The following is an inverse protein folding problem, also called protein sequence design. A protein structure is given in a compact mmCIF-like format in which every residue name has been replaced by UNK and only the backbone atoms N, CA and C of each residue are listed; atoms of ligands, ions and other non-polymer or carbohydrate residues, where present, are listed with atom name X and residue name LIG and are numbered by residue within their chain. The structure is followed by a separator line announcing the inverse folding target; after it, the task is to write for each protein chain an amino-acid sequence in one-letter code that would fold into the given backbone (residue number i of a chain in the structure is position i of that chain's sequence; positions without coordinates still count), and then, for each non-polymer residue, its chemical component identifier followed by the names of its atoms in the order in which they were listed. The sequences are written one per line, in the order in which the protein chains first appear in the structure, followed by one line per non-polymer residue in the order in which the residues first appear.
data_IF_181859924582
#
_entry.id   IF_181859924582
#
_cell.length_a   1.000
_cell.length_b   1.000
_cell.length_c   1.000
_cell.angle_alpha   90.00
_cell.angle_beta   90.00
_cell.angle_gamma   90.00
#
_symmetry.space_group_name_H-M   'P 1'
#
loop_
_entity.id
_entity.type
_entity.pdbx_description
1 polymer ?
#
# COMPACT_ATOMS: atom_id res chain seq x y z
N UNK A 1 22.12 20.78 38.63
CA UNK A 1 22.62 19.51 38.62
C UNK A 1 21.46 18.54 38.81
N UNK A 2 20.54 18.80 37.86
CA UNK A 2 19.26 18.20 37.44
C UNK A 2 20.25 16.84 36.69
N UNK A 3 19.78 15.45 36.84
CA UNK A 3 20.08 14.37 36.27
C UNK A 3 19.51 14.24 35.18
N UNK A 4 19.86 15.01 34.06
CA UNK A 4 19.17 14.63 32.63
C UNK A 4 19.76 13.40 32.37
N UNK A 5 18.61 12.24 32.51
CA UNK A 5 19.24 10.87 31.76
C UNK A 5 18.45 11.26 30.22
N UNK A 6 19.41 11.39 29.79
CA UNK A 6 19.38 11.04 28.26
C UNK A 6 19.58 9.73 27.88
N UNK A 7 17.98 9.28 27.21
CA UNK A 7 17.93 8.20 26.48
C UNK A 7 18.88 7.92 26.33
N UNK A 8 19.20 6.33 26.26
CA UNK A 8 20.61 6.15 25.64
C UNK A 8 19.95 5.61 24.29
N UNK A 9 20.49 6.18 23.04
CA UNK A 9 19.82 5.84 21.84
C UNK A 9 20.43 3.92 21.51
N UNK A 10 21.75 3.53 22.22
CA UNK A 10 21.84 2.18 21.74
C UNK A 10 20.73 1.50 23.15
N UNK A 11 19.93 0.52 22.81
CA UNK A 11 19.35 -0.20 24.36
C UNK A 11 20.07 -1.00 24.91
N UNK A 12 19.73 -1.34 25.87
CA UNK A 12 20.43 -1.88 27.05
C UNK A 12 20.46 -3.67 26.66
N UNK A 13 21.57 -4.36 27.54
CA UNK A 13 21.44 -5.64 27.47
C UNK A 13 20.22 -6.41 27.41
N UNK A 14 19.29 -5.99 28.57
CA UNK A 14 17.98 -6.51 29.18
C UNK A 14 17.15 -5.93 27.96
N UNK A 15 16.77 -5.04 27.57
CA UNK A 15 15.71 -4.86 26.39
C UNK A 15 15.97 -5.65 25.27
N UNK A 16 17.05 -5.39 24.79
CA UNK A 16 17.60 -6.88 23.74
C UNK A 16 17.39 -7.75 24.27
N UNK A 17 17.78 -8.52 25.06
CA UNK A 17 16.99 -9.60 25.22
C UNK A 17 15.71 -10.04 25.37
N UNK A 18 15.02 -8.78 26.40
CA UNK A 18 13.56 -9.08 26.61
C UNK A 18 12.58 -9.25 24.95
N UNK A 19 13.24 -8.01 24.40
CA UNK A 19 12.65 -7.97 22.95
C UNK A 19 12.83 -9.00 21.93
N UNK A 20 14.05 -9.89 22.18
CA UNK A 20 14.64 -11.25 21.33
C UNK A 20 13.77 -12.12 21.68
N UNK A 21 13.43 -12.40 23.08
CA UNK A 21 12.22 -13.21 24.16
C UNK A 21 11.03 -13.15 23.53
N UNK A 22 10.29 -12.05 23.70
CA UNK A 22 9.20 -11.47 22.77
C UNK A 22 8.93 -12.36 21.94
N UNK A 23 9.93 -12.02 20.74
CA UNK A 23 9.53 -12.58 19.20
C UNK A 23 9.85 -13.85 19.10
N UNK A 24 10.55 -14.48 19.95
CA UNK A 24 11.29 -15.88 20.02
C UNK A 24 9.93 -16.73 20.29
N UNK A 25 9.34 -16.41 21.71
CA UNK A 25 7.70 -17.04 22.14
C UNK A 25 6.77 -16.70 21.28
N UNK A 26 6.75 -15.78 20.62
CA UNK A 26 5.48 -15.46 19.35
C UNK A 26 5.88 -15.96 18.65
N UNK A 27 6.98 -16.46 17.83
CA UNK A 27 7.04 -17.43 16.92
C UNK A 27 7.56 -18.93 16.93
N UNK A 28 7.89 -19.52 18.40
CA UNK A 28 7.94 -20.85 18.68
C UNK A 28 6.77 -21.23 18.69
N UNK A 29 5.80 -20.29 19.70
CA UNK A 29 4.36 -20.71 19.67
C UNK A 29 3.92 -20.49 18.49
N UNK A 30 3.99 -19.96 17.05
CA UNK A 30 3.13 -20.61 15.64
C UNK A 30 3.66 -21.46 15.29
N UNK A 31 5.21 -21.92 15.60
CA UNK A 31 5.39 -23.35 15.10
C UNK A 31 5.29 -24.32 16.12
N UNK A 32 4.96 -24.66 16.95
CA UNK A 32 4.16 -25.22 17.67
C UNK A 32 2.85 -25.73 17.59
N UNK A 33 1.95 -24.30 16.90
CA UNK A 33 0.79 -25.01 16.44
C UNK A 33 0.97 -25.74 15.27
N UNK A 34 1.52 -24.54 14.50
CA UNK A 34 1.86 -25.58 13.30
C UNK A 34 2.19 -27.05 12.97
N UNK A 35 3.09 -27.35 13.77
CA UNK A 35 3.23 -29.04 13.98
C UNK A 35 2.13 -30.01 14.41
N UNK A 36 0.48 -29.57 15.01
CA UNK A 36 0.00 -30.13 15.41
C UNK A 36 -1.14 -30.24 14.47
N UNK A 37 -1.58 -29.13 13.53
CA UNK A 37 -2.39 -28.79 12.60
C UNK A 37 -2.12 -30.05 11.46
N UNK A 38 -3.70 -30.98 11.15
CA UNK A 38 -2.91 -31.43 9.87
C UNK A 38 -4.16 -30.69 8.93
N UNK A 39 -4.34 -29.68 8.74
CA UNK A 39 -5.25 -28.64 7.63
C UNK A 39 -4.89 -27.47 7.75
N UNK A 40 -4.88 -26.61 6.62
CA UNK A 40 -4.88 -25.23 6.47
C UNK A 40 -6.08 -24.50 7.92
N UNK A 41 -5.68 -23.29 7.86
CA UNK A 41 -6.63 -22.46 9.27
C UNK A 41 -7.64 -22.11 8.34
N UNK A 42 -8.80 -21.89 8.71
CA UNK A 42 -10.06 -21.54 7.64
C UNK A 42 -10.18 -20.63 7.38
N UNK A 43 -9.66 -19.92 8.05
CA UNK A 43 -9.27 -17.94 7.24
C UNK A 43 -8.78 -17.58 5.88
N UNK A 44 -7.85 -19.30 5.47
CA UNK A 44 -6.93 -19.05 4.39
C UNK A 44 -8.41 -19.16 2.82
N UNK A 45 -9.68 -19.44 3.58
CA UNK A 45 -10.96 -19.54 2.63
C UNK A 45 -11.83 -18.75 2.67
N UNK A 46 -11.60 -17.40 3.93
CA UNK A 46 -12.10 -16.39 3.68
C UNK A 46 -11.75 -14.88 3.58
N UNK A 47 -11.80 -14.39 2.03
CA UNK A 47 -11.65 -13.36 1.56
C UNK A 47 -12.71 -11.71 1.92
N UNK A 48 -13.39 -12.06 2.24
CA UNK A 48 -14.28 -11.38 2.49
C UNK A 48 -13.32 -9.93 3.88
N UNK A 49 -12.26 -10.25 4.55
CA UNK A 49 -12.17 -8.83 5.28
C UNK A 49 -11.38 -8.38 4.86
N UNK A 50 -10.57 -8.69 3.77
CA UNK A 50 -9.44 -7.60 2.65
C UNK A 50 -10.55 -7.16 1.96
N UNK A 51 -11.50 -7.14 1.51
CA UNK A 51 -12.02 -7.11 0.12
C UNK A 51 -13.61 -5.53 0.77
N UNK A 52 -13.35 -5.25 2.16
CA UNK A 52 -14.36 -4.51 2.58
C UNK A 52 -13.83 -3.19 2.40
N UNK A 53 -12.94 -2.54 2.11
CA UNK A 53 -12.43 -1.13 2.04
C UNK A 53 -11.64 -1.43 0.61
N UNK A 54 -11.29 -2.30 -0.23
CA UNK A 54 -10.56 -2.16 -1.30
C UNK A 54 -11.74 -1.58 -2.44
N UNK A 55 -11.32 -0.34 -3.24
CA UNK A 55 -11.76 0.24 -4.38
C UNK A 55 -11.80 -0.62 -5.82
N UNK A 56 -12.50 -0.79 -6.71
CA UNK A 56 -13.04 -1.15 -7.97
C UNK A 56 -12.68 0.37 -8.69
N UNK A 57 -11.99 -0.88 -9.46
CA UNK A 57 -12.04 -0.31 -11.00
C UNK A 57 -13.25 -0.05 -11.85
N UNK A 58 -13.94 1.35 -12.38
CA UNK A 58 -14.39 2.07 -12.68
C UNK A 58 -13.71 1.52 -14.27
N UNK A 59 -14.97 1.79 -14.94
CA UNK A 59 -14.64 1.37 -16.52
C UNK A 59 -14.29 2.80 -17.64
N UNK A 60 -14.21 3.62 -17.17
CA UNK A 60 -13.95 5.25 -17.80
C UNK A 60 -12.69 5.66 -17.20
N UNK A 61 -11.56 4.34 -16.92
CA UNK A 61 -10.03 5.34 -16.25
C UNK A 61 -9.49 6.11 -17.04
N UNK A 62 -9.02 6.85 -16.50
CA UNK A 62 -7.76 8.05 -16.78
C UNK A 62 -6.56 7.07 -17.03
N UNK A 63 -6.34 6.29 -18.12
CA UNK A 63 -5.05 5.93 -18.75
C UNK A 63 -3.53 6.73 -18.65
N UNK A 64 -2.72 6.85 -17.74
CA UNK A 64 -1.58 7.53 -18.11
C UNK A 64 -0.34 6.25 -18.14
N UNK A 65 0.57 6.86 -19.07
CA UNK A 65 1.57 5.86 -19.91
C UNK A 65 2.56 6.67 -18.95
N UNK A 66 3.25 5.72 -18.48
CA UNK A 66 4.75 5.75 -17.85
C UNK A 66 5.70 4.92 -19.05
N UNK A 67 6.73 5.34 -18.66
CA UNK A 67 8.17 4.43 -19.72
C UNK A 67 7.86 3.21 -20.00
N UNK A 68 7.68 2.74 -18.98
CA UNK A 68 7.43 0.86 -19.02
C UNK A 68 5.91 0.27 -18.54
N UNK A 69 5.25 1.26 -18.87
CA UNK A 69 3.81 0.76 -18.19
C UNK A 69 2.64 1.68 -18.05
N UNK A 70 1.46 1.59 -18.41
CA UNK A 70 0.62 2.13 -17.93
C UNK A 70 -0.36 2.39 -16.44
N UNK A 71 -0.01 3.79 -15.80
CA UNK A 71 -1.09 3.53 -14.48
C UNK A 71 -2.38 4.15 -14.59
N UNK A 72 -2.86 3.74 -13.41
CA UNK A 72 -4.14 4.70 -13.55
C UNK A 72 -3.93 5.49 -11.51
N UNK A 73 -4.60 6.76 -11.72
CA UNK A 73 -4.27 7.48 -10.42
C UNK A 73 -5.61 7.47 -9.71
N UNK A 74 -5.53 7.12 -8.79
CA UNK A 74 -6.74 7.76 -7.60
C UNK A 74 -6.03 8.29 -6.33
N UNK A 75 -7.47 8.66 -5.66
CA UNK A 75 -7.31 9.40 -4.50
C UNK A 75 -8.12 9.18 -3.27
N UNK A 76 -7.40 8.86 -1.96
CA UNK A 76 -7.84 9.26 -0.76
C UNK A 76 -8.47 9.56 -0.19
N UNK A 77 -9.45 10.06 0.49
CA UNK A 77 -9.61 10.98 1.71
C UNK A 77 -9.44 10.39 3.07
N UNK A 78 -9.55 11.61 3.74
CA UNK A 78 -8.72 11.11 5.44
C UNK A 78 -9.16 12.66 5.98
N UNK A 79 -10.21 11.98 7.60
CA UNK A 79 -10.25 12.83 8.07
C UNK A 79 -9.76 12.53 9.44
N UNK A 80 -9.55 13.59 10.14
CA UNK A 80 -9.00 13.77 11.78
C UNK A 80 -10.30 13.02 12.75
N UNK A 81 -10.16 13.13 14.22
CA UNK A 81 -11.66 12.84 15.10
C UNK A 81 -12.33 14.19 14.83
N UNK A 82 -13.48 13.94 14.98
CA UNK A 82 -14.38 15.04 15.33
C UNK A 82 -14.31 16.14 15.67
N UNK A 83 -13.54 15.50 17.55
CA UNK A 83 -13.62 16.44 18.33
C UNK A 83 -12.67 17.25 18.54
N UNK A 84 -11.64 17.38 17.26
CA UNK A 84 -10.77 18.14 16.81
C UNK A 84 -10.58 18.69 15.77
N UNK A 85 -10.30 20.15 15.13
CA UNK A 85 -10.58 20.77 13.90
C UNK A 85 -8.87 20.45 12.84
N UNK A 86 -8.66 19.02 13.00
CA UNK A 86 -7.68 18.43 11.77
C UNK A 86 -8.45 18.46 10.64
N UNK A 87 -7.50 18.85 10.12
CA UNK A 87 -7.35 18.76 8.50
C UNK A 87 -7.99 17.48 7.85
N UNK A 88 -9.04 17.81 7.14
CA UNK A 88 -9.00 16.62 5.62
C UNK A 88 -8.48 16.58 5.17
N UNK A 89 -7.29 15.09 4.89
CA UNK A 89 -6.01 15.04 4.02
C UNK A 89 -6.69 14.38 2.62
N UNK A 90 -6.14 14.55 1.35
CA UNK A 90 -6.21 13.84 0.49
C UNK A 90 -4.80 13.26 0.22
N UNK A 91 -4.81 11.82 0.14
CA UNK A 91 -3.72 11.31 -0.67
C UNK A 91 -4.02 10.54 -2.13
N UNK A 92 -2.79 10.58 -2.99
CA UNK A 92 -2.55 9.84 -4.83
C UNK A 92 -1.92 8.66 -4.27
N UNK A 93 -2.51 7.63 -5.19
CA UNK A 93 -1.18 6.63 -5.14
C UNK A 93 -1.98 6.02 -6.68
N UNK A 94 -0.78 5.95 -7.27
CA UNK A 94 -0.32 5.61 -8.59
C UNK A 94 -0.72 3.79 -8.54
N UNK A 95 -1.18 3.09 -9.53
CA UNK A 95 -1.45 1.89 -9.48
C UNK A 95 -0.73 1.40 -10.98
N UNK A 96 0.36 0.54 -10.63
CA UNK A 96 0.29 0.08 -12.55
C UNK A 96 -0.38 -0.58 -13.11
N UNK A 97 -0.91 -0.46 -14.18
CA UNK A 97 -2.11 -1.49 -14.66
C UNK A 97 -1.97 -2.60 -15.97
N UNK A 98 -0.27 -1.91 -16.94
CA UNK A 98 0.07 -2.60 -17.64
C UNK A 98 1.48 -2.76 -17.53
N UNK A 99 2.11 -3.93 -17.91
CA UNK A 99 3.46 -3.98 -18.29
C UNK A 99 3.99 -4.51 -19.38
N UNK A 100 5.56 -3.96 -19.99
CA UNK A 100 5.52 -3.95 -21.36
C UNK A 100 6.31 -5.54 -21.82
N UNK A 101 6.52 -6.37 -20.57
CA UNK A 101 7.15 -7.67 -21.13
C UNK A 101 6.14 -9.00 -20.28
N UNK A 102 5.75 -9.84 -20.82
CA UNK A 102 5.57 -11.34 -20.44
C UNK A 102 6.13 -11.42 -18.84
N UNK A 103 5.19 -12.20 -18.26
CA UNK A 103 5.94 -12.91 -16.75
C UNK A 103 5.60 -13.98 -17.33
N UNK A 104 7.19 -14.74 -17.07
CA UNK A 104 7.12 -16.60 -16.83
C UNK A 104 6.44 -16.87 -16.19
N UNK A 105 5.75 -17.76 -16.35
CA UNK A 105 5.02 -18.86 -15.63
C UNK A 105 5.25 -20.53 -15.64
N UNK A 106 6.25 -20.61 -15.22
CA UNK A 106 7.05 -22.08 -15.50
C UNK A 106 6.06 -23.13 -14.62
N UNK A 107 5.53 -24.31 -14.95
CA UNK A 107 4.97 -25.51 -14.41
C UNK A 107 5.97 -26.34 -14.43
N UNK A 108 5.94 -26.84 -13.33
CA UNK A 108 6.86 -27.55 -13.06
C UNK A 108 5.88 -29.16 -12.86
N UNK A 109 6.39 -30.11 -13.64
CA UNK A 109 6.02 -31.36 -13.40
C UNK A 109 6.33 -32.52 -12.51
N UNK A 110 7.41 -31.74 -12.06
CA UNK A 110 8.04 -32.34 -10.14
C UNK A 110 7.00 -31.70 -8.95
N UNK A 111 6.04 -32.77 -9.19
CA UNK A 111 5.19 -31.91 -8.25
C UNK A 111 5.92 -32.01 -6.70
N UNK A 112 5.76 -31.34 -5.72
CA UNK A 112 6.57 -31.70 -4.63
C UNK A 112 5.17 -32.21 -4.13
N UNK A 113 5.41 -33.34 -3.89
CA UNK A 113 4.49 -34.25 -3.15
C UNK A 113 3.89 -34.11 -1.59
N UNK A 114 4.27 -32.97 -0.78
CA UNK A 114 4.55 -32.22 0.31
C UNK A 114 3.10 -31.13 0.49
N UNK A 115 3.24 -31.01 -1.23
CA UNK A 115 1.65 -30.29 -1.24
C UNK A 115 0.46 -30.90 -1.88
N UNK A 116 0.60 -32.27 -1.85
CA UNK A 116 -0.65 -32.86 -2.02
C UNK A 116 -1.38 -33.15 -0.72
N UNK A 117 -0.77 -33.49 0.28
CA UNK A 117 -1.03 -33.45 1.86
C UNK A 117 -1.77 -32.03 2.14
N UNK A 118 -1.81 -30.65 1.68
CA UNK A 118 -2.28 -29.90 1.79
C UNK A 118 -4.20 -29.80 2.04
N UNK A 119 -4.36 -30.09 0.62
CA UNK A 119 -5.48 -30.30 0.04
C UNK A 119 -6.42 -31.58 0.11
N UNK A 120 -7.66 -31.76 0.46
CA UNK A 120 -8.60 -32.85 0.86
C UNK A 120 -8.39 -33.91 -0.17
N UNK A 121 -7.77 -34.28 -1.44
CA UNK A 121 -7.87 -34.88 -2.27
C UNK A 121 -6.66 -35.47 -2.83
N UNK A 122 -6.11 -36.40 -3.43
CA UNK A 122 -5.08 -36.68 -3.96
C UNK A 122 -4.39 -36.18 -5.17
N UNK A 123 -5.62 -35.83 -6.22
CA UNK A 123 -5.67 -35.10 -7.74
C UNK A 123 -5.70 -33.81 -7.55
N UNK A 124 -3.79 -33.14 -8.03
CA UNK A 124 -3.94 -31.67 -8.56
C UNK A 124 -4.59 -31.21 -9.40
N UNK A 125 -5.52 -30.37 -9.44
CA UNK A 125 -6.04 -29.44 -10.33
C UNK A 125 -5.42 -27.79 -10.47
N UNK A 126 -4.40 -27.44 -9.08
CA UNK A 126 -3.80 -26.32 -9.07
C UNK A 126 -3.03 -25.54 -10.58
N UNK A 127 -2.55 -26.37 -11.04
CA UNK A 127 -2.65 -25.77 -12.51
C UNK A 127 -3.60 -25.21 -13.30
N UNK A 128 -4.42 -26.36 -13.33
CA UNK A 128 -5.46 -26.19 -14.59
C UNK A 128 -6.31 -25.39 -14.45
N UNK A 129 -6.76 -25.15 -12.89
CA UNK A 129 -6.94 -24.06 -11.97
C UNK A 129 -6.69 -22.04 -12.11
N UNK A 130 -5.25 -22.12 -12.16
CA UNK A 130 -4.33 -21.26 -11.88
C UNK A 130 -4.67 -20.64 -13.71
N UNK A 131 -4.34 -21.64 -14.48
CA UNK A 131 -4.60 -21.04 -15.90
C UNK A 131 -6.13 -20.76 -16.68
N UNK A 132 -7.02 -21.35 -15.34
CA UNK A 132 -8.57 -21.26 -15.76
C UNK A 132 -8.64 -19.62 -15.35
N UNK A 133 -8.39 -19.33 -14.29
CA UNK A 133 -7.95 -18.13 -13.24
C UNK A 133 -7.48 -17.09 -13.94
N UNK A 134 -6.06 -17.61 -14.16
CA UNK A 134 -5.72 -16.41 -15.16
C UNK A 134 -6.39 -15.74 -16.52
N UNK A 135 -6.78 -16.82 -17.51
CA UNK A 135 -7.99 -16.15 -18.03
C UNK A 135 -8.84 -15.12 -18.05
N UNK A 136 -9.68 -16.06 -17.31
CA UNK A 136 -10.99 -15.58 -16.69
C UNK A 136 -10.61 -13.83 -16.02
N UNK A 137 -9.52 -13.46 -15.60
CA UNK A 137 -9.29 -12.50 -15.34
C UNK A 137 -8.36 -11.01 -16.29
N UNK A 138 -7.44 -11.40 -17.21
CA UNK A 138 -7.45 -11.27 -18.55
C UNK A 138 -8.32 -10.79 -19.27
N UNK A 139 -9.44 -11.31 -19.23
CA UNK A 139 -10.68 -11.43 -20.27
C UNK A 139 -11.64 -9.86 -19.45
N UNK A 140 -11.54 -9.94 -18.04
CA UNK A 140 -12.35 -9.18 -17.48
C UNK A 140 -11.54 -7.70 -17.35
N UNK A 141 -10.48 -7.92 -17.31
CA UNK A 141 -9.49 -7.04 -17.59
C UNK A 141 -9.39 -6.16 -18.97
N UNK A 142 -9.71 -7.12 -19.55
CA UNK A 142 -9.81 -6.31 -21.53
C UNK A 142 -11.64 -5.46 -21.35
N UNK A 143 -12.40 -5.81 -20.93
CA UNK A 143 -13.67 -5.26 -20.48
C UNK A 143 -13.05 -4.01 -20.35
N UNK A 144 -12.57 -4.07 -19.07
CA UNK A 144 -12.55 -2.77 -17.58
C UNK A 144 -11.65 -1.54 -18.46
N UNK A 145 -10.84 -1.68 -19.38
CA UNK A 145 -9.43 -0.99 -19.96
C UNK A 145 -10.23 -0.48 -21.22
N UNK A 146 -10.31 1.13 -20.83
CA UNK A 146 -10.98 1.70 -22.34
C UNK A 146 -9.80 1.73 -23.30
N UNK A 147 -10.19 1.21 -24.52
CA UNK A 147 -9.61 0.69 -25.96
C UNK A 147 -9.00 -0.49 -25.85
N UNK A 148 -9.27 -1.24 -24.88
CA UNK A 148 -8.26 -2.39 -24.89
C UNK A 148 -9.31 -3.43 -25.97
N UNK A 149 -8.68 -4.28 -26.46
CA UNK A 149 -8.61 -5.30 -27.32
C UNK A 149 -8.20 -6.61 -26.62
N UNK A 150 -8.43 -7.91 -26.48
CA UNK A 150 -8.68 -8.88 -25.95
C UNK A 150 -7.97 -9.79 -27.26
N UNK A 151 -6.92 -10.20 -27.57
CA UNK A 151 -6.14 -11.05 -28.65
C UNK A 151 -5.71 -12.08 -28.11
N UNK A 152 -5.58 -12.86 -29.04
CA UNK A 152 -4.33 -14.32 -28.75
C UNK A 152 -3.47 -13.73 -29.55
N UNK A 153 -2.10 -13.61 -29.00
CA UNK A 153 -0.48 -13.34 -29.84
C UNK A 153 0.00 -14.60 -29.90
N UNK A 154 0.61 -14.94 -30.79
CA UNK A 154 1.76 -15.69 -31.02
C UNK A 154 3.11 -15.55 -30.18
N UNK A 155 2.70 -14.38 -29.17
CA UNK A 155 3.89 -14.65 -27.87
C UNK A 155 3.10 -15.72 -26.63
N UNK A 156 3.32 -16.87 -26.75
CA UNK A 156 2.76 -17.83 -25.63
C UNK A 156 3.72 -17.43 -24.61
N UNK A 157 3.29 -17.30 -23.35
CA UNK A 157 4.09 -17.51 -21.78
C UNK A 157 4.72 -18.79 -21.83
N UNK A 158 5.92 -18.57 -22.17
CA UNK A 158 6.69 -20.34 -22.36
C UNK A 158 6.44 -21.14 -21.61
N UNK A 159 5.50 -22.03 -22.24
CA UNK A 159 5.22 -23.21 -22.29
C UNK A 159 4.71 -23.98 -23.08
N UNK A 160 5.40 -25.42 -23.78
CA UNK A 160 5.27 -26.63 -24.59
C UNK A 160 3.73 -26.60 -24.72
N UNK A 161 3.08 -27.19 -25.96
CA UNK A 161 2.13 -27.99 -26.51
C UNK A 161 0.74 -27.50 -25.70
N UNK A 162 0.02 -27.20 -27.01
CA UNK A 162 -1.41 -27.62 -26.55
C UNK A 162 -2.45 -26.22 -27.41
N UNK A 163 -3.04 -26.77 -28.75
CA UNK A 163 -3.94 -25.56 -28.95
C UNK A 163 -5.66 -25.82 -28.65
N UNK A 164 -6.15 -24.65 -28.49
CA UNK A 164 -7.35 -24.49 -28.41
C UNK A 164 -7.69 -23.20 -28.64
N UNK A 165 -9.75 -23.10 -29.18
CA UNK A 165 -9.81 -22.24 -29.69
C UNK A 165 -11.09 -21.54 -29.46
N UNK A 166 -11.42 -19.79 -29.38
CA UNK A 166 -12.60 -19.20 -29.30
C UNK A 166 -13.45 -19.07 -27.78
N UNK A 167 -13.29 -18.14 -27.41
CA UNK A 167 -14.36 -17.07 -26.72
C UNK A 167 -15.38 -17.91 -26.55
N UNK A 168 -15.61 -17.58 -24.39
CA UNK A 168 -16.68 -17.69 -24.01
C UNK A 168 -16.96 -16.30 -23.26
N UNK A 169 -18.05 -16.18 -23.13
CA UNK A 169 -18.74 -15.12 -22.44
C UNK A 169 -18.20 -14.98 -20.64
N UNK A 170 -17.52 -14.04 -20.22
CA UNK A 170 -17.34 -14.07 -18.83
C UNK A 170 -17.89 -14.22 -17.50
N UNK A 171 -19.25 -14.28 -17.72
CA UNK A 171 -20.04 -14.77 -16.88
C UNK A 171 -20.62 -16.23 -16.44
N UNK A 172 -19.90 -16.67 -17.73
CA UNK A 172 -20.02 -18.23 -18.25
C UNK A 172 -18.74 -18.69 -17.58
N UNK A 173 -17.50 -18.09 -17.41
CA UNK A 173 -16.43 -18.87 -17.23
C UNK A 173 -16.26 -19.12 -16.13
N UNK A 174 -16.77 -17.70 -15.05
CA UNK A 174 -16.43 -17.88 -13.46
C UNK A 174 -17.53 -18.82 -13.16
N UNK A 175 -18.76 -19.47 -14.06
CA UNK A 175 -19.74 -20.20 -13.68
C UNK A 175 -19.22 -21.53 -13.79
N UNK A 176 -18.80 -21.61 -14.85
CA UNK A 176 -17.99 -23.20 -14.79
C UNK A 176 -17.05 -23.18 -14.36
N UNK A 177 -16.21 -21.98 -13.53
CA UNK A 177 -15.25 -22.56 -13.16
C UNK A 177 -15.78 -22.85 -11.36
N UNK A 178 -16.59 -22.42 -10.99
CA UNK A 178 -17.06 -22.97 -9.79
C UNK A 178 -18.05 -23.98 -9.61
N UNK A 179 -18.69 -24.29 -10.91
CA UNK A 179 -19.16 -25.40 -10.90
C UNK A 179 -18.41 -26.60 -11.00
N UNK A 180 -17.47 -26.61 -11.84
CA UNK A 180 -16.16 -27.67 -11.57
C UNK A 180 -15.65 -27.99 -10.56
N UNK A 181 -15.52 -26.95 -10.04
CA UNK A 181 -14.68 -27.01 -8.19
C UNK A 181 -15.55 -27.70 -7.22
N UNK A 182 -16.82 -27.58 -7.55
CA UNK A 182 -17.55 -28.05 -6.55
C UNK A 182 -18.24 -29.85 -6.95
N UNK A 183 -18.15 -29.71 -8.39
CA UNK A 183 -18.29 -31.34 -8.84
C UNK A 183 -17.35 -31.99 -8.74
N UNK A 184 -16.04 -31.71 -8.81
CA UNK A 184 -14.84 -32.55 -8.06
C UNK A 184 -14.66 -31.99 -6.45
N UNK A 185 -15.31 -31.29 -6.10
CA UNK A 185 -14.70 -31.23 -4.53
C UNK A 185 -13.43 -30.72 -4.15
N UNK A 186 -12.77 -29.90 -5.19
CA UNK A 186 -11.63 -28.84 -5.36
C UNK A 186 -11.88 -28.07 -5.26
N UNK A 187 -12.67 -27.17 -4.05
CA UNK A 187 -12.93 -25.86 -3.92
C UNK A 187 -11.52 -25.34 -2.90
N UNK A 188 -11.18 -26.15 -2.49
CA UNK A 188 -9.45 -25.90 -1.30
C UNK A 188 -8.58 -25.43 -2.51
N UNK A 189 -8.65 -26.12 -3.44
CA UNK A 189 -7.16 -25.78 -4.64
C UNK A 189 -8.07 -24.53 -5.43
N UNK A 190 -9.75 -24.53 -5.29
CA UNK A 190 -9.47 -23.53 -6.48
C UNK A 190 -9.44 -21.95 -5.41
N UNK A 191 -9.41 -22.16 -4.40
CA UNK A 191 -9.01 -20.39 -3.40
C UNK A 191 -7.70 -20.38 -3.08
N UNK A 192 -6.77 -21.54 -4.05
CA UNK A 192 -5.22 -21.84 -3.66
C UNK A 192 -4.85 -21.12 -5.31
N UNK A 193 -5.40 -21.56 -6.17
CA UNK A 193 -5.11 -21.22 -7.64
C UNK A 193 -5.38 -20.11 -7.32
N UNK A 194 -6.43 -19.20 -7.21
CA UNK A 194 -6.77 -17.86 -6.99
C UNK A 194 -5.99 -17.17 -6.41
N UNK A 195 -5.97 -17.28 -4.56
CA UNK A 195 -4.81 -16.52 -4.56
C UNK A 195 -3.12 -16.57 -5.38
N UNK A 196 -2.82 -17.65 -5.52
CA UNK A 196 -1.89 -17.81 -6.72
C UNK A 196 -1.99 -16.67 -7.46
N UNK A 197 -2.66 -16.91 -8.13
CA UNK A 197 -3.13 -16.11 -9.67
C UNK A 197 -3.14 -14.22 -8.86
N UNK A 198 -3.74 -14.08 -7.83
CA UNK A 198 -3.89 -12.47 -7.58
C UNK A 198 -2.30 -11.94 -7.50
N UNK A 199 -1.41 -12.93 -7.00
CA UNK A 199 0.01 -12.31 -6.46
C UNK A 199 0.89 -12.23 -7.95
N UNK A 200 0.69 -12.97 -8.91
CA UNK A 200 0.81 -12.60 -10.14
C UNK A 200 -0.18 -11.87 -10.70
N UNK A 201 0.35 -10.72 -11.58
CA UNK A 201 -0.59 -9.30 -11.99
C UNK A 201 -1.84 -9.81 -12.37
N UNK A 202 -2.99 -10.19 -11.85
CA UNK A 202 -4.25 -10.58 -12.49
C UNK A 202 -4.81 -10.47 -11.52
N UNK A 203 -6.47 -11.02 -11.82
CA UNK A 203 -7.35 -10.23 -11.11
C UNK A 203 -9.23 -10.57 -11.07
N UNK A 204 -9.45 -11.24 -9.81
CA UNK A 204 -10.54 -12.23 -9.69
C UNK A 204 -12.29 -11.74 -9.39
N UNK A 205 -13.47 -12.43 -9.46
CA UNK A 205 -14.66 -11.51 -9.29
C UNK A 205 -15.34 -11.50 -7.64
N UNK A 206 -15.85 -11.03 -7.21
CA UNK A 206 -15.48 -9.82 -6.55
C UNK A 206 -14.16 -8.92 -7.52
N UNK A 207 -14.49 -8.97 -8.63
CA UNK A 207 -13.46 -8.37 -10.29
C UNK A 207 -12.86 -7.19 -9.65
N UNK A 208 -13.61 -6.22 -9.96
CA UNK A 208 -13.32 -5.09 -10.23
C UNK A 208 -12.32 -4.53 -9.10
N UNK A 209 -12.37 -5.27 -6.78
CA UNK A 209 -11.57 -5.56 -6.12
C UNK A 209 -10.68 -5.94 -6.16
N UNK A 210 -10.12 -7.12 -6.40
CA UNK A 210 -9.38 -8.28 -6.91
C UNK A 210 -8.35 -7.46 -8.00
N UNK A 211 -9.17 -6.92 -8.81
CA UNK A 211 -8.17 -6.31 -10.16
C UNK A 211 -7.11 -5.37 -9.22
N UNK A 212 -7.94 -4.81 -8.86
CA UNK A 212 -7.33 -3.49 -8.04
C UNK A 212 -6.15 -3.88 -6.71
N UNK A 213 -6.22 -5.12 -6.37
CA UNK A 213 -5.51 -5.76 -5.42
C UNK A 213 -4.59 -6.38 -6.17
N UNK A 214 -4.38 -7.19 -7.41
CA UNK A 214 -3.40 -7.48 -8.01
C UNK A 214 -2.37 -6.46 -8.37
N UNK A 215 -3.11 -5.64 -8.89
CA UNK A 215 -2.14 -4.55 -9.98
C UNK A 215 -1.52 -4.02 -8.81
N UNK A 216 -2.02 -3.82 -7.55
CA UNK A 216 -1.29 -3.05 -6.41
C UNK A 216 -0.26 -4.33 -5.64
N UNK A 217 0.46 -4.59 -6.58
CA UNK A 217 1.48 -5.59 -6.55
C UNK A 217 2.64 -5.15 -4.95
N UNK A 218 2.62 -3.74 -4.89
CA UNK A 218 3.20 -2.89 -3.87
C UNK A 218 2.86 -3.13 -2.45
N UNK A 219 1.55 -3.42 -2.77
CA UNK A 219 0.17 -3.58 -1.80
C UNK A 219 0.15 -4.55 -1.13
N UNK A 220 0.24 -5.89 -1.99
CA UNK A 220 0.36 -7.26 -1.76
C UNK A 220 1.69 -7.58 -1.33
N UNK A 221 2.65 -7.00 -1.69
CA UNK A 221 3.89 -7.40 -0.95
C UNK A 221 3.82 -6.74 0.34
N UNK A 222 3.40 -4.96 0.81
CA UNK A 222 3.79 -5.33 2.17
C UNK A 222 2.29 -5.37 3.26
N UNK A 223 1.51 -6.47 2.43
CA UNK A 223 0.34 -7.03 3.23
C UNK A 223 0.98 -8.85 3.80
N UNK A 224 1.89 -8.93 2.57
CA UNK A 224 2.87 -10.42 3.37
C UNK A 224 3.79 -10.09 3.91
N UNK A 225 4.60 -9.02 4.00
CA UNK A 225 5.57 -8.51 4.89
C UNK A 225 5.30 -7.70 6.26
N UNK A 226 3.68 -7.89 6.25
CA UNK A 226 3.40 -7.43 8.03
C UNK A 226 3.44 -8.75 8.67
N UNK A 227 3.22 -9.71 8.62
CA UNK A 227 4.08 -11.15 9.85
C UNK A 227 5.32 -9.80 10.70
N UNK A 228 5.90 -9.22 10.13
CA UNK A 228 7.11 -8.73 10.63
C UNK A 228 7.27 -7.97 11.49
N UNK A 229 5.86 -6.96 11.23
CA UNK A 229 5.78 -5.83 12.11
C UNK A 229 4.92 -6.18 13.59
N UNK A 230 4.95 -5.29 14.40
CA UNK A 230 4.48 -5.84 15.93
C UNK A 230 4.77 -4.35 16.71
N UNK A 231 3.75 -4.26 17.29
CA UNK A 231 3.01 -3.26 17.78
C UNK A 231 3.77 -2.89 19.02
N UNK A 232 4.43 -1.46 19.53
CA UNK A 232 5.12 -1.84 20.56
C UNK A 232 7.01 -1.52 20.71
N UNK A 233 6.89 -2.19 19.08
CA UNK A 233 8.27 -2.65 19.14
C UNK A 233 9.08 -1.28 18.35
N UNK A 234 10.22 -0.61 19.81
CA UNK A 234 10.61 0.71 18.96
C UNK A 234 11.87 0.04 18.07
N UNK A 235 12.17 1.24 17.38
CA UNK A 235 12.84 1.53 16.28
C UNK A 235 14.74 1.04 16.60
N UNK A 236 15.07 1.17 17.77
CA UNK A 236 16.14 0.59 18.62
C UNK A 236 16.52 -0.68 18.79
N UNK A 237 15.18 -1.28 18.58
CA UNK A 237 15.41 -2.91 19.25
C UNK A 237 14.50 -4.15 18.10
N UNK A 238 14.67 -3.38 16.99
CA UNK A 238 14.33 -3.77 15.61
C UNK A 238 15.15 -4.92 15.66
N UNK A 239 16.38 -4.82 15.27
CA UNK A 239 17.40 -6.21 15.34
C UNK A 239 17.34 -7.36 15.45
N UNK A 240 17.18 -7.05 17.56
CA UNK A 240 16.64 -8.69 18.80
C UNK A 240 15.28 -9.35 18.13
N UNK A 241 14.12 -8.12 17.66
CA UNK A 241 12.94 -8.68 17.06
C UNK A 241 13.40 -9.29 16.11
N UNK A 242 13.95 -8.96 15.01
CA UNK A 242 14.18 -9.73 14.05
C UNK A 242 14.92 -10.94 13.81
N UNK A 243 16.05 -10.77 14.55
CA UNK A 243 17.00 -12.35 14.77
C UNK A 243 16.04 -13.01 15.47
N UNK A 244 15.09 -12.90 16.06
CA UNK A 244 14.16 -13.91 16.83
C UNK A 244 13.44 -14.72 15.95
N UNK A 245 12.40 -13.52 14.87
CA UNK A 245 11.88 -14.35 14.24
C UNK A 245 12.81 -15.42 12.90
N UNK A 246 13.60 -14.74 12.58
CA UNK A 246 15.28 -15.48 12.08
C UNK A 246 15.07 -17.19 12.56
N UNK A 247 15.57 -16.67 13.54
CA UNK A 247 15.79 -17.72 14.87
C UNK A 247 14.98 -19.13 15.06
N UNK A 248 13.66 -18.82 14.58
CA UNK A 248 12.77 -19.80 14.71
C UNK A 248 12.56 -20.15 13.05
N UNK A 249 12.01 -19.19 12.04
CA UNK A 249 12.05 -19.28 11.01
C UNK A 249 12.68 -19.90 9.76
N UNK A 250 14.12 -19.84 9.96
CA UNK A 250 15.33 -20.49 9.30
C UNK A 250 15.37 -22.02 10.02
N UNK A 251 14.81 -22.03 10.71
CA UNK A 251 14.75 -24.06 10.95
C UNK A 251 13.50 -24.43 10.15
N UNK A 252 12.87 -24.14 10.60
CA UNK A 252 11.59 -24.95 9.04
C UNK A 252 11.85 -24.82 8.12
N UNK A 253 12.10 -26.40 8.05
CA UNK A 253 12.46 -27.02 6.27
C UNK A 253 11.41 -27.58 5.64
N UNK A 254 10.06 -27.48 6.49
CA UNK A 254 8.95 -28.17 6.08
C UNK A 254 8.02 -26.79 5.95
N UNK A 255 8.20 -26.44 4.24
CA UNK A 255 6.90 -25.66 3.43
C UNK A 255 5.75 -25.39 4.21
N UNK A 256 4.97 -26.78 4.82
CA UNK A 256 3.57 -26.62 5.54
C UNK A 256 3.12 -26.00 6.54
N UNK A 257 4.63 -26.30 7.71
CA UNK A 257 4.55 -25.94 8.83
C UNK A 257 4.87 -24.29 8.29
N UNK A 258 6.17 -23.81 7.74
CA UNK A 258 5.83 -22.57 7.60
C UNK A 258 4.73 -21.88 7.18
N UNK A 259 4.27 -22.16 5.89
CA UNK A 259 2.74 -21.44 5.63
C UNK A 259 2.06 -21.44 6.66
N UNK A 260 1.61 -22.48 7.48
CA UNK A 260 1.15 -22.57 8.78
C UNK A 260 1.47 -21.11 9.86
N UNK A 261 2.31 -21.08 10.03
CA UNK A 261 3.01 -19.81 11.18
C UNK A 261 2.76 -18.77 10.22
N UNK A 262 3.03 -18.29 9.30
CA UNK A 262 2.91 -17.07 8.37
C UNK A 262 1.58 -16.77 7.96
N UNK A 263 0.50 -17.77 8.12
CA UNK A 263 -0.99 -17.68 7.87
C UNK A 263 -1.47 -17.16 9.19
N UNK A 264 -1.19 -18.22 10.17
CA UNK A 264 -1.64 -17.76 11.83
C UNK A 264 -1.25 -16.34 12.71
N UNK A 265 0.22 -16.37 11.91
CA UNK A 265 0.67 -14.64 12.07
C UNK A 265 -0.15 -13.46 11.95
N UNK A 266 -1.00 -13.16 10.96
CA UNK A 266 -1.73 -12.45 10.34
C UNK A 266 -3.09 -13.27 9.91
N UNK A 267 -4.16 -13.61 10.80
CA UNK A 267 -4.96 -14.02 9.83
C UNK A 267 -6.02 -14.16 9.10
N UNK A 268 -6.05 -12.97 8.77
CA UNK A 268 -7.14 -11.97 7.84
C UNK A 268 -6.54 -12.50 6.48
N UNK A 269 -5.37 -12.29 6.60
CA UNK A 269 -3.89 -12.62 5.34
C UNK A 269 -3.65 -13.98 5.06
N UNK A 270 -4.37 -14.79 5.64
CA UNK A 270 -3.90 -16.42 5.76
C UNK A 270 -4.26 -16.70 3.65
N UNK A 271 -5.52 -16.33 3.33
CA UNK A 271 -5.48 -16.41 2.00
C UNK A 271 -4.46 -15.92 0.97
N UNK A 272 -3.76 -14.88 1.36
CA UNK A 272 -2.47 -14.69 0.50
C UNK A 272 -1.28 -15.68 0.83
N UNK A 273 -1.17 -15.97 1.73
CA UNK A 273 -0.08 -16.89 2.00
C UNK A 273 -0.65 -18.72 1.59
N UNK A 274 -1.65 -18.51 0.96
CA UNK A 274 -1.82 -20.11 0.48
C UNK A 274 -1.10 -19.50 -1.07
N UNK A 275 -1.60 -18.68 -1.79
CA UNK A 275 -1.15 -18.46 -3.14
C UNK A 275 0.48 -18.06 -3.17
N UNK A 276 0.78 -17.64 -1.81
CA UNK A 276 2.38 -16.80 -1.73
C UNK A 276 3.17 -18.92 -1.21
N UNK A 277 2.19 -19.46 -0.71
CA UNK A 277 3.06 -20.89 -0.57
C UNK A 277 3.29 -21.29 -2.18
N UNK A 278 2.08 -21.59 -3.03
CA UNK A 278 1.51 -21.95 -4.42
C UNK A 278 2.67 -21.41 -5.31
N UNK A 279 2.99 -20.18 -5.12
CA UNK A 279 4.12 -19.54 -6.00
C UNK A 279 5.56 -19.62 -5.58
N UNK A 280 5.76 -20.56 -4.23
CA UNK A 280 7.03 -20.39 -3.26
C UNK A 280 7.77 -19.24 -3.20
N UNK A 281 7.12 -18.06 -3.08
CA UNK A 281 8.02 -16.51 -2.97
C UNK A 281 7.70 -16.85 -1.28
N UNK A 282 8.00 -17.43 -0.17
CA UNK A 282 7.72 -17.45 1.11
C UNK A 282 9.40 -17.19 1.42
N UNK A 283 10.05 -17.54 1.02
CA UNK A 283 11.59 -17.87 1.46
C UNK A 283 12.05 -16.35 0.76
N UNK A 284 11.55 -15.40 -0.44
CA UNK A 284 11.66 -14.35 -0.67
C UNK A 284 11.25 -13.09 0.45
N UNK A 285 9.84 -13.01 0.72
CA UNK A 285 9.74 -12.12 1.89
C UNK A 285 10.16 -12.41 3.22
N UNK A 286 10.79 -13.70 3.35
CA UNK A 286 11.50 -13.94 4.83
C UNK A 286 12.99 -13.39 4.65
N UNK A 287 13.87 -13.55 3.17
CA UNK A 287 14.99 -12.96 3.21
C UNK A 287 14.77 -11.26 3.17
N UNK A 288 13.94 -10.91 2.57
CA UNK A 288 13.82 -9.08 2.49
C UNK A 288 14.09 -9.21 3.89
N UNK A 289 13.03 -9.32 5.20
CA UNK A 289 12.17 -8.90 6.21
C UNK A 289 13.60 -9.00 7.10
N UNK A 290 14.27 -10.64 7.03
CA UNK A 290 15.99 -10.49 8.02
C UNK A 290 16.79 -9.27 7.55
N UNK A 291 16.58 -9.03 6.12
CA UNK A 291 17.18 -7.11 6.48
C UNK A 291 16.44 -6.40 6.07
N UNK A 292 15.35 -6.19 7.12
CA UNK A 292 14.54 -5.28 7.81
C UNK A 292 13.58 -3.92 6.31
N UNK A 293 13.64 -5.06 5.12
CA UNK A 293 13.69 -4.44 3.63
C UNK A 293 12.19 -4.80 3.98
N UNK A 294 11.24 -4.47 4.77
CA UNK A 294 9.75 -4.67 4.96
C UNK A 294 8.87 -3.12 4.62
N UNK A 295 8.37 -3.33 3.17
CA UNK A 295 7.70 -2.56 2.35
C UNK A 295 5.96 -1.90 3.46
N UNK A 296 6.28 -0.90 3.43
CA UNK A 296 4.68 -0.52 4.10
C UNK A 296 3.61 0.22 3.22
N UNK A 297 2.67 0.33 2.92
CA UNK A 297 1.94 0.62 1.29
C UNK A 297 0.68 1.14 2.52
N UNK A 298 0.02 2.44 2.76
CA UNK A 298 -1.05 2.80 3.58
C UNK A 298 -1.98 2.54 2.58
N UNK A 299 -2.43 2.49 1.82
CA UNK A 299 -3.67 1.69 0.74
C UNK A 299 -3.92 0.71 0.90
N UNK A 300 -2.68 -0.17 1.04
CA UNK A 300 -2.93 -1.89 1.29
C UNK A 300 -3.34 -2.04 2.67
N UNK A 301 -2.60 -1.48 3.15
CA UNK A 301 -2.71 -1.01 4.74
C UNK A 301 -4.21 -1.15 5.50
N UNK A 302 -5.02 -0.26 4.73
CA UNK A 302 -6.11 0.33 5.29
C UNK A 302 -7.43 -0.19 4.58
N UNK A 303 -7.40 -0.52 3.06
CA UNK A 303 -8.31 -1.52 2.78
C UNK A 303 -8.21 -3.03 3.09
N UNK A 304 -7.36 -3.84 3.33
CA UNK A 304 -7.47 -4.79 4.37
C UNK A 304 -7.65 -4.81 5.73
N UNK A 305 -7.10 -3.89 6.31
CA UNK A 305 -7.31 -3.74 8.05
C UNK A 305 -5.86 -4.16 8.65
N UNK A 306 -5.20 -4.15 7.87
CA UNK A 306 -4.13 -4.32 8.27
C UNK A 306 -2.97 -3.31 9.09
N UNK A 307 -2.70 -3.39 10.08
CA UNK A 307 -1.50 -2.85 11.14
C UNK A 307 -0.22 -2.61 10.56
N UNK A 308 0.17 -1.62 9.45
CA UNK A 308 1.68 -2.63 9.34
C UNK A 308 2.65 -1.15 9.68
N UNK A 309 2.40 -0.04 10.39
CA UNK A 309 3.59 1.10 11.09
C UNK A 309 2.74 1.46 12.49
N UNK A 310 3.49 2.24 13.50
CA UNK A 310 2.62 2.92 14.38
C UNK A 310 2.44 3.97 14.38
N UNK A 311 2.15 4.65 12.78
CA UNK A 311 1.84 5.73 12.43
C UNK A 311 0.43 5.32 12.22
N UNK A 312 -0.68 4.45 12.14
CA UNK A 312 -1.83 3.94 12.23
C UNK A 312 -2.46 3.48 13.72
N UNK A 313 -1.52 3.90 14.63
CA UNK A 313 -1.81 3.59 16.02
C UNK A 313 -2.64 4.91 16.56
N UNK A 314 -3.62 4.80 17.17
CA UNK A 314 -3.65 5.96 18.09
C UNK A 314 -3.14 7.23 18.72
N UNK A 315 -3.03 8.28 18.95
CA UNK A 315 -2.19 9.44 19.66
C UNK A 315 -2.85 9.26 21.15
N UNK A 316 -1.99 9.03 22.17
CA UNK A 316 -1.91 9.17 23.48
C UNK A 316 -1.91 10.47 23.96
N UNK A 317 -3.02 11.02 25.37
CA UNK A 317 -2.73 12.74 25.94
C UNK A 317 -1.09 12.64 26.17
N UNK A 318 -0.20 13.72 26.52
CA UNK A 318 0.47 13.83 26.99
C UNK A 318 0.85 13.64 28.82
N UNK A 319 1.67 13.32 29.12
CA UNK A 319 0.99 12.95 30.99
C UNK A 319 2.82 13.59 31.09
N UNK A 320 2.45 14.39 32.38
CA UNK A 320 3.45 15.14 32.67
C UNK A 320 4.21 16.06 32.40
N UNK A 321 3.23 17.28 31.20
CA UNK A 321 4.88 17.90 30.24
C UNK A 321 5.32 17.22 29.72
N UNK A 322 4.98 16.20 29.17
CA UNK A 322 5.54 15.06 27.90
C UNK A 322 4.36 14.27 27.01
N UNK A 323 4.92 14.47 26.20
CA UNK A 323 4.88 13.82 24.97
C UNK A 323 5.16 12.38 24.18
N UNK A 324 4.95 11.02 23.89
CA UNK A 324 5.56 9.96 23.39
C UNK A 324 6.28 10.47 21.83
N UNK A 325 7.56 10.14 21.48
CA UNK A 325 8.16 10.85 20.34
C UNK A 325 6.94 10.22 18.88
N UNK A 326 6.07 8.88 19.62
CA UNK A 326 5.52 8.20 18.67
C UNK A 326 3.88 9.17 17.98
N UNK A 327 3.54 9.77 19.23
CA UNK A 327 2.77 10.51 19.41
C UNK A 327 2.83 11.85 18.53
N UNK A 328 4.19 12.30 19.08
CA UNK A 328 4.57 13.70 18.08
C UNK A 328 4.64 13.73 16.74
N UNK A 329 4.96 12.60 16.43
CA UNK A 329 5.64 12.13 15.17
C UNK A 329 4.34 12.22 14.05
N UNK A 330 2.97 11.16 15.11
CA UNK A 330 1.64 11.25 14.41
C UNK A 330 0.74 12.45 14.34
N UNK A 331 0.91 13.43 15.26
CA UNK A 331 0.52 14.65 15.55
C UNK A 331 1.67 15.77 14.02
N UNK A 332 2.58 16.06 14.21
CA UNK A 332 2.83 16.36 13.11
C UNK A 332 2.61 16.11 11.36
N UNK A 333 2.61 15.15 11.37
CA UNK A 333 1.83 14.50 9.97
C UNK A 333 0.35 14.56 10.45
N UNK A 334 -0.11 14.54 11.36
CA UNK A 334 -1.66 14.21 11.25
C UNK A 334 -2.30 15.82 11.12
N UNK A 335 -1.46 17.47 11.32
CA UNK A 335 -1.61 18.57 11.75
C UNK A 335 -1.30 19.32 10.01
N UNK A 336 -0.72 18.00 9.30
CA UNK A 336 0.37 18.79 8.21
C UNK A 336 1.42 20.13 8.37
N UNK A 337 2.05 19.61 9.25
CA UNK A 337 2.96 21.09 9.52
C UNK A 337 4.29 20.50 8.79
N UNK A 338 4.97 22.30 8.71
CA UNK A 338 5.70 22.34 7.34
C UNK A 338 6.67 21.01 7.84
N UNK A 339 7.14 20.80 6.34
CA UNK A 339 8.18 19.16 6.17
C UNK A 339 7.67 17.92 6.22
N UNK A 340 6.58 17.59 7.20
CA UNK A 340 6.32 16.42 7.61
C UNK A 340 5.02 15.88 7.01
N UNK A 341 4.51 16.55 5.72
CA UNK A 341 3.36 16.17 4.59
C UNK A 341 3.69 14.22 3.94
N UNK A 342 4.70 14.30 4.47
CA UNK A 342 5.38 12.83 3.84
C UNK A 342 5.26 11.32 4.75
N UNK A 343 4.48 10.36 4.53
CA UNK A 343 4.50 9.45 5.25
C UNK A 343 5.61 8.69 5.81
N UNK A 344 5.94 8.36 7.11
CA UNK A 344 7.59 7.98 7.43
C UNK A 344 7.59 6.55 6.83
N UNK A 345 9.17 6.28 6.19
CA UNK A 345 9.55 5.45 5.95
C UNK A 345 10.14 4.38 6.87
N UNK A 346 10.28 4.75 8.10
CA UNK A 346 10.16 3.95 9.53
C UNK A 346 8.58 3.18 9.84
N UNK A 347 8.63 2.10 9.78
CA UNK A 347 7.40 1.89 10.59
C UNK A 347 7.24 1.41 12.15
N UNK A 348 9.07 1.10 12.33
CA UNK A 348 8.46 1.17 13.70
C UNK A 348 8.87 2.16 14.56
N UNK A 349 8.10 2.37 15.91
CA UNK A 349 7.84 2.70 16.88
C UNK A 349 8.95 3.84 17.84
N UNK A 350 8.97 5.78 17.06
CA UNK A 350 10.20 6.07 17.52
C UNK A 350 10.49 5.78 19.42
N UNK A 351 11.73 5.73 20.00
CA UNK A 351 11.54 5.21 21.49
C UNK A 351 11.36 6.45 22.27
N UNK A 352 10.83 6.56 23.58
CA UNK A 352 10.89 7.79 24.42
C UNK A 352 10.07 8.68 24.22
N UNK A 353 10.25 9.76 24.85
CA UNK A 353 9.36 11.48 24.79
C UNK A 353 9.94 12.46 24.53
N UNK A 354 8.99 13.59 24.56
CA UNK A 354 9.47 14.89 24.00
C UNK A 354 9.24 15.73 24.80
N UNK A 355 9.53 16.86 25.97
CA UNK A 355 9.29 17.74 26.88
C UNK A 355 8.31 18.89 25.47
N UNK A 356 7.09 19.09 26.11
CA UNK A 356 6.44 19.95 25.16
C UNK A 356 6.70 21.01 25.26
N UNK A 357 7.12 22.00 25.92
CA UNK A 357 8.27 23.01 25.71
C UNK A 357 9.29 23.09 24.62
N UNK A 358 9.91 21.67 24.04
CA UNK A 358 10.41 21.41 23.00
C UNK A 358 9.66 20.79 21.62
N UNK A 359 8.48 20.98 21.60
CA UNK A 359 7.59 20.30 20.56
C UNK A 359 7.43 21.47 19.62
N UNK A 360 7.13 21.14 18.34
CA UNK A 360 6.41 22.14 17.22
C UNK A 360 4.97 23.33 18.58
N UNK A 361 4.59 24.34 18.14
CA UNK A 361 3.73 24.95 18.92
C UNK A 361 2.34 24.47 18.12
N UNK A 362 2.19 23.84 17.38
CA UNK A 362 0.83 23.09 17.03
C UNK A 362 0.63 21.75 17.23
N UNK A 363 1.93 21.04 17.64
CA UNK A 363 1.61 19.73 18.73
C UNK A 363 1.59 20.30 19.95
N UNK A 364 1.93 20.99 20.69
CA UNK A 364 1.33 21.63 22.16
C UNK A 364 -0.47 21.39 22.18
N UNK A 365 -0.58 22.09 21.01
CA UNK A 365 -2.26 22.55 21.10
C UNK A 365 -3.03 21.28 20.64
N UNK A 366 -2.27 20.51 20.50
CA UNK A 366 -2.87 18.78 20.10
C UNK A 366 -3.01 17.89 21.17
N UNK A 367 -1.73 18.30 22.20
CA UNK A 367 -0.67 17.52 23.13
C UNK A 367 -1.55 16.71 24.19
N UNK A 368 -2.80 17.20 24.54
CA UNK A 368 -4.33 16.60 25.60
C UNK A 368 -4.96 15.71 24.87
N UNK A 369 -5.27 15.94 23.75
CA UNK A 369 -6.17 15.02 22.69
C UNK A 369 -6.42 13.84 22.85
N UNK A 370 -7.12 13.32 22.69
CA UNK A 370 -7.83 12.16 23.61
C UNK A 370 -8.15 11.34 21.92
N UNK A 371 -7.39 9.98 21.26
CA UNK A 371 -8.23 9.62 20.20
C UNK A 371 -7.97 9.59 18.81
N UNK A 372 -7.11 10.95 18.96
CA UNK A 372 -6.69 11.21 17.04
C UNK A 372 -5.78 9.95 16.85
N UNK A 373 -6.40 9.87 15.30
CA UNK A 373 -6.38 8.99 14.49
C UNK A 373 -6.60 9.36 12.80
N UNK A 374 -6.24 8.56 11.98
CA UNK A 374 -5.97 9.07 10.38
C UNK A 374 -7.56 7.62 9.78
N UNK A 375 -8.75 8.86 10.41
CA UNK A 375 -9.73 8.09 9.54
C UNK A 375 -9.90 8.13 7.92
N UNK A 376 -9.93 6.89 7.45
CA UNK A 376 -10.24 7.00 6.15
C UNK A 376 -11.81 7.01 5.73
N UNK A 377 -12.10 7.80 4.86
CA UNK A 377 -13.02 8.22 4.36
C UNK A 377 -13.72 8.26 3.18
N UNK A 378 -12.31 7.68 2.34
CA UNK A 378 -13.46 6.94 1.05
C UNK A 378 -12.07 7.22 -0.14
N UNK A 379 -12.32 7.29 -1.34
CA UNK A 379 -11.66 6.86 -2.21
C UNK A 379 -12.45 7.46 -3.66
N UNK A 380 -11.47 8.06 -4.63
CA UNK A 380 -11.93 8.49 -6.19
C UNK A 380 -10.51 7.72 -7.02
N UNK A 381 -11.17 7.43 -8.32
CA UNK A 381 -9.98 7.37 -9.30
C UNK A 381 -10.36 8.45 -10.35
N UNK A 382 -8.99 8.64 -10.83
CA UNK A 382 -9.22 9.97 -12.14
C UNK A 382 -9.97 9.00 -13.23
N UNK A 383 -10.82 9.79 -13.32
CA UNK A 383 -11.54 8.74 -14.65
C UNK A 383 -11.01 9.78 -16.33
N UNK A 384 -11.74 9.53 -17.36
CA UNK A 384 -11.97 10.11 -18.48
C UNK A 384 -13.32 11.15 -18.42
N UNK A 385 -12.83 12.17 -18.22
CA UNK A 385 -14.41 13.43 -18.54
C UNK A 385 -15.27 12.91 -19.52
N UNK A 386 -16.21 12.69 -19.58
CA UNK A 386 -17.56 13.04 -20.64
C UNK A 386 -17.40 14.45 -20.72
N UNK A 387 -16.82 15.18 -21.09
CA UNK A 387 -17.13 16.50 -22.12
C UNK A 387 -18.52 16.31 -22.70
N UNK A 388 -19.45 17.08 -21.93
CA UNK A 388 -20.32 17.01 -22.97
C UNK A 388 -20.47 18.31 -23.72
N UNK A 389 -20.29 18.67 -25.04
CA UNK A 389 -19.43 19.79 -25.75
C UNK A 389 -20.00 20.96 -25.49
N UNK A 390 -19.92 21.94 -24.08
CA UNK A 390 -20.24 22.98 -24.06
C UNK A 390 -19.14 24.28 -25.83
N UNK A 391 -20.26 24.30 -26.38
CA UNK A 391 -19.42 25.28 -27.72
C UNK A 391 -19.07 26.66 -27.21
N UNK A 392 -17.31 26.91 -27.17
CA UNK A 392 -17.56 28.04 -26.45
C UNK A 392 -17.09 29.08 -27.78
N UNK A 393 -18.27 30.24 -27.69
CA UNK A 393 -18.21 31.19 -28.17
C UNK A 393 -17.09 32.41 -28.53
N UNK A 394 -15.96 32.13 -29.22
CA UNK A 394 -14.83 33.04 -29.28
C UNK A 394 -15.22 34.50 -30.24
N UNK A 395 -16.80 34.79 -30.88
CA UNK A 395 -16.41 35.69 -30.38
C UNK A 395 -16.40 37.24 -30.00
N UNK A 396 -15.96 36.80 -28.43
CA UNK A 396 -15.71 37.81 -27.32
C UNK A 396 -14.26 37.90 -27.34
N UNK A 397 -13.70 37.21 -28.05
CA UNK A 397 -11.42 37.00 -27.92
C UNK A 397 -10.92 37.85 -28.62
N UNK A 398 -10.94 39.27 -27.62
CA UNK A 398 -9.69 40.21 -28.34
C UNK A 398 -8.02 39.81 -28.27
N UNK A 399 -7.48 39.81 -29.47
CA UNK A 399 -6.15 39.17 -29.13
C UNK A 399 -5.28 40.66 -29.10
N UNK A 400 -5.44 41.56 -28.29
CA UNK A 400 -4.53 42.50 -28.42
C UNK A 400 -4.36 43.01 -27.14
N UNK A 401 -4.61 42.64 -26.14
CA UNK A 401 -4.17 42.79 -24.70
C UNK A 401 -3.38 41.73 -23.70
N UNK A 402 -2.32 42.59 -23.47
CA UNK A 402 -1.48 41.69 -22.64
C UNK A 402 -1.29 42.00 -21.43
N UNK A 403 -2.32 43.40 -21.01
CA UNK A 403 -2.25 43.92 -19.60
C UNK A 403 -2.13 43.33 -18.18
N UNK A 404 -2.49 42.01 -18.02
CA UNK A 404 -2.71 41.12 -16.78
C UNK A 404 -1.28 40.68 -16.10
N UNK A 405 -0.25 40.59 -17.24
CA UNK A 405 0.91 39.61 -16.76
C UNK A 405 1.93 40.84 -15.67
N UNK A 406 1.66 42.11 -15.91
CA UNK A 406 2.29 42.91 -15.10
C UNK A 406 1.63 43.67 -13.67
N UNK A 407 0.48 43.75 -13.60
CA UNK A 407 -0.48 43.81 -12.79
C UNK A 407 -0.22 42.91 -11.98
N UNK A 408 -0.38 41.94 -12.05
CA UNK A 408 0.01 40.55 -10.92
C UNK A 408 1.03 40.78 -10.25
N UNK A 409 2.34 41.22 -10.91
CA UNK A 409 3.52 41.36 -10.66
C UNK A 409 3.20 42.71 -9.48
N UNK A 410 2.99 44.00 -9.81
CA UNK A 410 2.98 44.80 -8.93
C UNK A 410 1.49 44.93 -7.81
N UNK A 411 0.90 43.75 -7.60
CA UNK A 411 -0.09 43.69 -6.80
C UNK A 411 0.75 42.95 -5.29
N UNK A 412 1.64 41.93 -5.54
CA UNK A 412 2.30 41.15 -4.65
C UNK A 412 3.22 42.30 -3.43
N UNK A 413 3.92 43.37 -4.70
CA UNK A 413 5.14 43.74 -3.26
C UNK A 413 4.39 45.32 -2.99
N UNK A 414 2.93 45.61 -3.41
CA UNK A 414 2.46 46.37 -2.96
C UNK A 414 1.57 45.72 -1.68
N UNK A 415 1.02 44.46 -1.22
CA UNK A 415 0.90 43.97 -0.11
C UNK A 415 2.22 43.79 0.70
N UNK A 416 2.88 43.62 0.29
CA UNK A 416 4.05 43.15 1.38
C UNK A 416 5.29 43.98 2.10
N UNK A 417 4.49 45.30 1.68
CA UNK A 417 5.52 46.27 2.11
C UNK A 417 4.65 47.89 2.53
N UNK A 418 3.73 47.94 3.31
CA UNK A 418 2.53 49.09 3.19
C UNK A 418 3.25 50.12 3.95
N UNK A 419 3.51 49.85 4.87
CA UNK A 419 4.59 50.77 5.79
C UNK A 419 6.18 51.21 5.15
N UNK A 420 6.67 51.05 4.28
CA UNK A 420 7.75 51.38 3.72
C UNK A 420 8.76 50.60 3.43
N UNK A 421 9.69 50.85 2.75
CA UNK A 421 11.06 50.06 2.82
C UNK A 421 12.42 50.18 3.43
N UNK A 422 12.54 48.93 4.36
CA UNK A 422 14.08 49.70 5.36
C UNK A 422 15.13 50.02 4.29
N UNK A 423 16.13 50.37 5.20
CA UNK A 423 17.02 50.98 4.47
C UNK A 423 17.97 50.52 3.98
N UNK A 424 18.07 49.57 4.23
CA UNK A 424 18.85 48.21 3.54
C UNK A 424 18.14 47.52 2.30
N UNK A 425 16.86 48.16 1.62
CA UNK A 425 15.98 47.13 0.69
C UNK A 425 15.49 48.54 -0.25
N UNK A 426 16.74 49.16 -0.34
CA UNK A 426 16.26 51.08 -1.30
C UNK A 426 16.51 50.60 -2.71
N UNK A 427 17.52 49.67 -2.57
CA UNK A 427 17.43 49.29 -3.99
C UNK A 427 16.95 48.52 -4.74
N UNK A 428 15.77 48.14 -4.35
CA UNK A 428 14.44 47.41 -4.49
C UNK A 428 13.33 48.66 -5.26
N UNK A 429 12.95 49.33 -4.01
CA UNK A 429 12.28 50.56 -4.54
C UNK A 429 12.71 51.44 -5.66
N UNK A 430 14.25 51.52 -5.88
CA UNK A 430 14.76 52.32 -7.19
C UNK A 430 14.86 51.38 -8.25
N UNK A 431 14.57 50.09 -8.40
CA UNK A 431 14.23 48.87 -9.57
C UNK A 431 13.02 49.07 -9.97
N UNK A 432 11.96 49.07 -9.17
CA UNK A 432 10.45 48.99 -9.64
C UNK A 432 9.77 50.41 -10.12
N UNK A 433 10.72 51.56 -10.26
CA UNK A 433 10.10 52.83 -10.17
C UNK A 433 11.52 53.60 -11.08
N UNK A 434 11.87 52.83 -11.74
CA UNK A 434 13.28 53.61 -12.99
C UNK A 434 11.98 54.02 -13.72
N UNK A 435 12.32 55.84 -14.04
CA UNK A 435 11.78 56.31 -14.97
C UNK A 435 11.30 55.89 -16.20
N UNK A 436 10.28 56.25 -17.09
CA UNK A 436 10.07 56.38 -18.25
C UNK A 436 10.93 57.52 -19.42
N UNK A 437 12.62 57.07 -19.04
CA UNK A 437 12.93 58.13 -20.06
C UNK A 437 13.86 57.63 -20.61
N UNK A 438 14.01 57.42 -21.71
CA UNK A 438 14.93 57.40 -23.06
C UNK A 438 14.79 56.70 -23.86
N UNK A 439 14.07 56.60 -24.64
CA UNK A 439 13.46 56.35 -26.18
C UNK A 439 12.75 57.64 -27.40
N UNK A 440 13.69 58.54 -26.95
CA UNK A 440 13.28 59.76 -28.17
C UNK A 440 13.89 59.20 -29.58
N UNK A 441 13.14 59.59 -30.88
CA UNK A 441 13.44 58.92 -32.09
C UNK A 441 14.46 59.60 -33.01
N UNK A 442 15.31 59.98 -33.62
CA UNK A 442 15.18 59.02 -34.79
C UNK A 442 15.47 58.36 -35.36
#
# INVERSE_FOLDING_TARGET
MGDETLEDAAPSAAERQAVYEKGFRIWKSLYLHATQESSFPRTCFDIQPILTKQPQFPNDLDLKASYNHLFVQGTSTWKGSEDCNMPSQERHLQIPVSIKCPIPLSLSADIDESYLEWFTLEESHIAVLMCAWSYTLSARWAELMPEAILAYTEGTAYNSDGSGDQNSEDTTALGLLCDYCALHGIVDQGYAALSAVLLLPMEVNNLDKLLTMSCNTKGMRSLLSSIFYESGIACNVVSPWLQSITAVVISVADKRILTHMLMRRVPHLAFLWLGGAVLNIQEHILYEGKFGLIPTELHAAVWSGTTQSFMQEPIHPATNGHIRRSDECRLLYFIQEEHHTRWPICQWTPFGVTALQDTEIDVRLHADCAGHCLQYAGWKWTCQNVVTNVTIDYQGLNHGDEGVSENATRSIFGWLRVEGFPPNEKKIHDWIYIDESDYEHP
#
